data_IF_496251962666
#
_entry.id   IF_496251962666
#
_cell.length_a   1.000
_cell.length_b   1.000
_cell.length_c   1.000
_cell.angle_alpha   90.00
_cell.angle_beta   90.00
_cell.angle_gamma   90.00
#
_symmetry.space_group_name_H-M   'P 1'
#
loop_
_entity.id
_entity.type
_entity.pdbx_description
1 polymer ?
#
# COMPACT_ATOMS: atom_id res chain seq x y z
N UNK A 1 -10.62 59.55 53.71
CA UNK A 1 -10.40 60.78 53.04
C UNK A 1 -10.45 60.58 51.48
N UNK A 2 -11.27 61.08 50.90
CA UNK A 2 -11.32 60.97 49.32
C UNK A 2 -10.86 60.13 48.51
N UNK A 3 -11.88 59.84 47.29
CA UNK A 3 -12.78 59.81 46.90
C UNK A 3 -13.17 59.07 45.39
N UNK A 4 -14.17 58.62 45.27
CA UNK A 4 -14.53 57.70 43.76
C UNK A 4 -14.23 58.82 42.47
N UNK A 5 -14.49 58.65 41.28
CA UNK A 5 -14.98 58.98 40.31
C UNK A 5 -14.44 58.65 38.68
N UNK A 6 -14.90 58.12 38.10
CA UNK A 6 -16.05 57.55 37.60
C UNK A 6 -16.52 59.01 36.64
N UNK A 7 -15.98 58.43 35.31
CA UNK A 7 -16.39 58.99 33.87
C UNK A 7 -16.12 58.05 32.65
N UNK A 8 -17.12 56.52 32.48
CA UNK A 8 -18.61 56.42 31.72
C UNK A 8 -18.19 56.97 30.67
N UNK A 9 -17.98 56.99 29.75
CA UNK A 9 -18.88 55.90 28.28
C UNK A 9 -19.33 56.49 27.62
N UNK A 10 -19.00 56.38 26.09
CA UNK A 10 -19.84 56.22 25.19
C UNK A 10 -19.15 56.41 23.96
N UNK A 11 -19.65 55.30 23.01
CA UNK A 11 -19.34 54.86 21.67
C UNK A 11 -18.77 53.27 21.14
N UNK A 12 -20.33 52.38 21.51
CA UNK A 12 -21.41 52.44 20.82
C UNK A 12 -20.95 52.34 19.58
N UNK A 13 -20.76 50.49 19.15
CA UNK A 13 -21.78 49.92 18.94
C UNK A 13 -21.92 50.17 17.02
N UNK A 14 -21.26 49.27 16.49
CA UNK A 14 -22.31 48.81 14.88
C UNK A 14 -21.25 48.73 14.17
N UNK A 15 -20.41 47.23 13.52
CA UNK A 15 -20.68 46.16 12.95
C UNK A 15 -20.73 45.09 13.24
N UNK A 16 -21.53 44.41 13.54
CA UNK A 16 -22.02 43.00 13.48
C UNK A 16 -21.52 42.41 11.88
N UNK A 17 -21.45 40.87 12.51
CA UNK A 17 -21.62 40.37 11.36
C UNK A 17 -20.39 40.58 10.07
N UNK A 18 -19.38 39.45 10.10
CA UNK A 18 -19.20 38.27 9.21
C UNK A 18 -17.53 37.92 9.02
N UNK A 19 -17.45 36.80 9.68
CA UNK A 19 -15.93 36.03 9.69
C UNK A 19 -16.41 34.99 10.70
N UNK A 20 -17.78 34.69 11.06
CA UNK A 20 -17.76 33.43 11.28
C UNK A 20 -18.00 32.35 9.99
N UNK A 21 -17.03 32.28 9.24
CA UNK A 21 -17.34 31.37 8.42
C UNK A 21 -16.44 30.29 8.79
N UNK A 22 -17.99 29.56 9.42
CA UNK A 22 -17.85 27.82 9.85
C UNK A 22 -18.01 27.51 8.43
N UNK A 23 -17.28 27.59 7.50
CA UNK A 23 -17.30 26.44 6.76
C UNK A 23 -18.00 24.98 6.92
N UNK A 24 -19.61 25.35 6.76
CA UNK A 24 -20.12 24.17 6.77
C UNK A 24 -19.85 23.63 5.26
N UNK A 25 -19.02 22.69 5.68
CA UNK A 25 -17.95 21.56 4.90
C UNK A 25 -19.40 20.80 4.50
N UNK A 26 -20.21 20.36 3.61
CA UNK A 26 -21.25 19.53 3.07
C UNK A 26 -20.89 18.21 2.82
N UNK A 27 -21.59 17.99 4.76
CA UNK A 27 -21.19 16.57 4.93
C UNK A 27 -21.65 15.46 4.45
N UNK A 28 -20.27 15.22 3.16
CA UNK A 28 -20.44 13.70 3.07
C UNK A 28 -19.97 12.84 4.17
N UNK A 29 -20.91 11.49 4.69
CA UNK A 29 -20.77 10.84 5.34
C UNK A 29 -19.45 10.17 5.02
N UNK A 30 -18.44 9.78 6.17
CA UNK A 30 -17.16 9.48 6.29
C UNK A 30 -17.00 7.89 5.40
N UNK A 31 -18.66 7.22 4.96
CA UNK A 31 -18.69 6.08 4.22
C UNK A 31 -18.76 6.46 3.26
N UNK A 32 -19.50 7.31 2.22
CA UNK A 32 -19.71 7.54 1.28
C UNK A 32 -18.13 7.99 0.53
N UNK A 33 -17.53 8.78 1.10
CA UNK A 33 -16.13 9.52 0.80
C UNK A 33 -15.46 8.27 0.30
N UNK A 34 -15.20 7.36 1.55
CA UNK A 34 -14.49 6.13 1.58
C UNK A 34 -14.97 5.33 0.03
N UNK A 35 -15.99 5.42 -0.27
CA UNK A 35 -16.37 4.73 -1.24
C UNK A 35 -16.01 5.31 -2.98
N UNK A 36 -16.10 6.88 -2.41
CA UNK A 36 -15.79 7.88 -3.83
C UNK A 36 -14.27 7.82 -3.96
N UNK A 37 -13.70 7.62 -3.26
CA UNK A 37 -12.12 7.69 -2.82
C UNK A 37 -11.65 6.47 -3.49
N UNK A 38 -12.17 5.42 -3.37
CA UNK A 38 -12.26 3.67 -3.58
C UNK A 38 -12.29 3.54 -5.00
N UNK A 39 -13.23 4.47 -5.70
CA UNK A 39 -13.83 4.46 -6.76
C UNK A 39 -12.72 5.33 -7.80
N UNK A 40 -11.75 6.51 -7.55
CA UNK A 40 -11.38 7.27 -7.85
C UNK A 40 -9.84 6.56 -7.37
N UNK A 41 -9.43 5.76 -6.61
CA UNK A 41 -7.77 5.26 -7.17
C UNK A 41 -7.86 4.61 -7.59
N UNK A 42 -8.82 3.47 -7.91
CA UNK A 42 -9.16 2.09 -8.61
C UNK A 42 -9.03 3.01 -10.21
N UNK A 43 -9.35 4.00 -10.59
CA UNK A 43 -8.96 4.54 -12.18
C UNK A 43 -8.08 5.39 -11.86
N UNK A 44 -7.42 5.98 -11.08
CA UNK A 44 -5.87 6.38 -11.21
C UNK A 44 -4.93 5.24 -11.46
N UNK A 45 -4.75 4.37 -10.85
CA UNK A 45 -4.45 2.79 -11.27
C UNK A 45 -4.33 2.83 -13.13
N UNK A 46 -5.73 2.56 -13.54
CA UNK A 46 -5.37 2.23 -14.50
C UNK A 46 -4.89 3.76 -15.83
N UNK A 47 -5.38 4.69 -15.26
CA UNK A 47 -4.89 5.61 -16.22
C UNK A 47 -3.31 6.15 -15.72
N UNK A 48 -2.73 6.04 -14.47
CA UNK A 48 -1.43 5.93 -14.79
C UNK A 48 -0.90 5.07 -15.55
N UNK A 49 -1.28 3.63 -15.33
CA UNK A 49 -0.53 2.84 -16.21
C UNK A 49 -0.89 3.02 -17.93
N UNK A 50 -2.26 3.64 -18.64
CA UNK A 50 -2.03 3.97 -19.92
C UNK A 50 -1.22 4.94 -20.51
N UNK A 51 -0.88 6.02 -19.31
CA UNK A 51 -0.32 7.38 -19.17
C UNK A 51 1.26 7.30 -19.58
N UNK A 52 1.78 6.67 -19.21
CA UNK A 52 2.98 5.76 -19.18
C UNK A 52 3.45 4.97 -20.35
N UNK A 53 2.14 4.56 -21.01
CA UNK A 53 2.45 3.41 -21.64
C UNK A 53 2.24 4.30 -23.06
N UNK A 54 1.51 5.18 -22.95
CA UNK A 54 1.94 6.49 -24.11
C UNK A 54 2.88 7.35 -24.07
N UNK A 55 3.53 7.69 -23.13
CA UNK A 55 4.48 7.98 -22.93
C UNK A 55 5.71 7.53 -23.54
N UNK A 56 5.80 6.19 -22.88
CA UNK A 56 6.68 5.08 -23.90
C UNK A 56 6.60 4.96 -25.23
N UNK A 57 5.45 5.04 -26.03
CA UNK A 57 4.89 5.28 -27.13
C UNK A 57 5.62 6.08 -28.10
N UNK A 58 5.50 7.43 -27.18
CA UNK A 58 5.95 8.82 -28.06
C UNK A 58 7.39 8.75 -27.73
N UNK A 59 7.48 8.78 -26.66
CA UNK A 59 9.47 8.84 -26.43
C UNK A 59 10.13 7.76 -27.32
N UNK A 60 9.86 6.08 -27.49
CA UNK A 60 10.54 5.52 -28.39
C UNK A 60 10.28 5.85 -29.97
N UNK A 61 9.08 6.64 -29.94
CA UNK A 61 9.23 7.16 -31.64
C UNK A 61 8.23 5.62 -32.20
N UNK A 62 7.41 5.23 -31.59
CA UNK A 62 7.04 3.76 -31.94
C UNK A 62 5.94 4.21 -32.99
N UNK A 63 5.58 3.34 -34.29
CA UNK A 63 4.15 3.55 -34.69
C UNK A 63 3.47 2.82 -34.60
N UNK A 64 3.37 2.47 -33.36
CA UNK A 64 1.99 1.97 -32.43
C UNK A 64 0.72 3.54 -31.86
N UNK A 65 -0.18 2.89 -32.38
CA UNK A 65 -0.84 4.07 -31.96
C UNK A 65 -1.43 4.10 -30.41
N UNK A 66 -1.68 5.08 -29.70
CA UNK A 66 -1.50 4.97 -28.29
C UNK A 66 -2.88 4.71 -27.87
N UNK A 67 -2.30 4.03 -26.60
CA UNK A 67 -3.95 3.49 -25.70
C UNK A 67 -4.45 4.65 -25.28
N UNK A 68 -5.96 4.12 -25.44
CA UNK A 68 -7.49 5.28 -25.16
C UNK A 68 -7.31 4.97 -23.67
N UNK A 69 -7.12 6.58 -23.03
CA UNK A 69 -7.24 7.05 -21.96
C UNK A 69 -8.78 7.19 -21.33
N UNK A 70 -9.37 7.57 -22.15
CA UNK A 70 -11.04 8.57 -21.87
C UNK A 70 -11.79 7.73 -21.17
N UNK A 71 -12.12 6.51 -20.75
CA UNK A 71 -12.64 5.73 -19.73
C UNK A 71 -12.26 6.08 -18.28
N UNK A 72 -10.80 5.90 -18.43
CA UNK A 72 -10.16 5.34 -17.13
C UNK A 72 -10.43 6.99 -16.59
N UNK A 73 -10.26 7.99 -17.34
CA UNK A 73 -9.88 9.40 -17.12
C UNK A 73 -11.64 9.88 -16.64
N UNK A 74 -12.48 9.31 -17.56
CA UNK A 74 -14.22 9.37 -17.38
C UNK A 74 -14.53 9.19 -15.74
N UNK A 75 -13.80 8.16 -15.61
CA UNK A 75 -13.94 7.68 -14.32
C UNK A 75 -13.20 8.14 -13.08
N UNK A 76 -12.57 8.99 -13.11
CA UNK A 76 -11.67 10.03 -12.35
C UNK A 76 -12.72 10.85 -11.97
N UNK A 77 -12.93 11.48 -13.04
CA UNK A 77 -13.75 12.85 -12.96
C UNK A 77 -15.47 12.33 -12.59
N UNK A 78 -15.88 11.57 -12.87
CA UNK A 78 -17.28 11.37 -12.31
C UNK A 78 -16.82 11.00 -10.69
N UNK A 79 -15.94 10.34 -10.32
CA UNK A 79 -15.63 10.76 -9.23
C UNK A 79 -15.50 11.71 -7.74
N UNK A 80 -14.93 12.87 -8.48
CA UNK A 80 -14.39 13.96 -8.26
C UNK A 80 -15.54 14.67 -8.29
N UNK A 81 -16.95 14.44 -9.31
CA UNK A 81 -17.65 15.17 -9.69
C UNK A 81 -19.14 14.84 -8.13
N UNK A 82 -19.27 13.29 -7.71
CA UNK A 82 -19.40 13.18 -6.67
C UNK A 82 -19.39 13.53 -5.21
N UNK A 83 -18.21 14.36 -5.09
CA UNK A 83 -18.07 14.78 -3.59
C UNK A 83 -18.85 16.61 -4.28
N UNK A 84 -19.28 17.56 -3.12
CA UNK A 84 -19.63 18.49 -3.39
C UNK A 84 -18.88 19.34 -3.58
N UNK A 85 -19.23 20.01 -4.06
CA UNK A 85 -18.53 21.93 -5.19
C UNK A 85 -17.66 22.10 -4.14
N UNK A 86 -17.68 22.66 -2.70
CA UNK A 86 -16.76 22.74 -1.89
C UNK A 86 -15.85 21.54 -1.51
N UNK A 87 -15.67 20.38 -0.97
CA UNK A 87 -15.17 19.79 -0.69
C UNK A 87 -13.74 19.43 -1.30
N UNK A 88 -12.76 19.91 0.02
CA UNK A 88 -10.88 20.23 -0.63
C UNK A 88 -10.60 18.45 -1.04
N UNK A 89 -11.06 17.57 -1.27
CA UNK A 89 -10.54 16.55 -1.78
C UNK A 89 -10.68 16.59 -3.03
N UNK A 90 -11.43 17.66 -3.77
CA UNK A 90 -11.56 17.61 -5.44
C UNK A 90 -10.44 18.26 -5.96
N UNK A 91 -9.91 19.41 -5.26
CA UNK A 91 -8.74 20.11 -6.02
C UNK A 91 -7.36 18.75 -5.45
N UNK A 92 -7.38 17.81 -4.19
CA UNK A 92 -6.46 16.90 -3.78
C UNK A 92 -6.52 15.57 -4.88
N UNK A 93 -7.52 15.55 -5.67
CA UNK A 93 -7.83 14.66 -6.00
C UNK A 93 -7.58 15.24 -7.80
N UNK A 94 -7.49 16.20 -8.00
CA UNK A 94 -7.14 16.90 -9.23
C UNK A 94 -5.67 17.16 -9.01
N UNK A 95 -4.89 17.27 -8.24
CA UNK A 95 -3.68 17.23 -8.43
C UNK A 95 -3.09 15.81 -8.46
N UNK A 96 -3.47 14.90 -7.64
CA UNK A 96 -3.33 13.61 -8.03
C UNK A 96 -2.85 13.43 -9.10
N UNK A 97 -4.34 13.56 -10.18
CA UNK A 97 -3.96 13.19 -11.89
C UNK A 97 -3.14 13.92 -12.20
N UNK A 98 -2.84 15.35 -11.53
CA UNK A 98 -1.33 16.22 -12.92
C UNK A 98 -0.46 15.74 -12.29
N UNK A 99 -0.36 14.99 -11.07
CA UNK A 99 1.08 14.76 -10.96
C UNK A 99 1.69 13.25 -11.50
N UNK A 100 0.38 12.57 -12.05
CA UNK A 100 0.79 11.46 -12.42
C UNK A 100 0.71 11.86 -14.05
N UNK A 101 -0.02 12.75 -14.47
CA UNK A 101 0.54 13.21 -15.94
C UNK A 101 2.18 13.72 -16.16
N UNK A 102 2.84 14.66 -15.24
CA UNK A 102 4.06 14.70 -14.42
C UNK A 102 4.78 13.71 -14.55
N UNK A 103 4.66 13.03 -13.67
CA UNK A 103 5.49 11.42 -13.67
C UNK A 103 5.56 10.97 -14.36
N UNK A 104 4.65 10.52 -15.25
CA UNK A 104 4.81 9.75 -16.52
C UNK A 104 5.90 9.95 -17.30
N UNK A 105 5.64 10.91 -18.36
CA UNK A 105 7.31 11.17 -19.05
C UNK A 105 8.52 10.92 -18.27
N UNK A 106 8.64 11.47 -17.43
CA UNK A 106 9.68 10.87 -16.70
C UNK A 106 10.15 9.56 -16.30
N UNK A 107 9.21 9.13 -15.72
CA UNK A 107 9.17 7.38 -15.74
C UNK A 107 9.55 6.72 -16.83
N UNK A 108 8.83 7.10 -18.30
CA UNK A 108 9.19 6.61 -19.24
C UNK A 108 10.22 6.34 -19.75
N UNK A 109 11.09 7.78 -19.88
CA UNK A 109 12.78 8.28 -19.90
C UNK A 109 13.46 7.56 -18.68
N UNK A 110 13.55 7.52 -17.79
CA UNK A 110 14.15 6.56 -16.88
C UNK A 110 14.07 5.05 -17.16
N UNK A 111 12.56 4.56 -17.62
CA UNK A 111 12.58 2.89 -18.08
C UNK A 111 13.34 2.70 -19.56
N UNK A 112 13.04 3.42 -20.37
CA UNK A 112 14.05 3.27 -21.78
C UNK A 112 15.50 3.81 -21.00
N UNK A 113 16.48 4.57 -20.72
CA UNK A 113 17.06 4.65 -20.40
C UNK A 113 17.68 3.91 -19.94
N UNK A 114 17.16 2.93 -18.82
CA UNK A 114 17.90 1.59 -17.74
C UNK A 114 17.71 0.44 -18.47
N UNK A 115 16.50 0.39 -19.65
CA UNK A 115 16.29 -0.73 -19.83
C UNK A 115 17.36 -0.91 -21.26
N UNK A 116 17.82 -0.30 -21.86
CA UNK A 116 18.85 -0.08 -23.14
C UNK A 116 17.95 -0.92 -23.92
N UNK A 117 18.62 -0.65 -26.00
CA UNK A 117 18.17 -1.58 -26.52
C UNK A 117 17.11 -0.29 -27.28
N UNK A 118 16.22 -1.32 -28.35
CA UNK A 118 15.52 0.09 -29.43
C UNK A 118 14.24 -0.92 -29.03
N UNK A 119 13.10 0.22 -28.21
CA UNK A 119 11.64 -0.02 -27.88
C UNK A 119 10.87 -0.35 -29.09
N UNK A 120 10.38 -1.51 -29.49
CA UNK A 120 9.68 -1.76 -30.62
C UNK A 120 8.23 -1.83 -30.05
N UNK A 121 7.78 -2.36 -29.18
CA UNK A 121 6.43 -2.50 -28.80
C UNK A 121 6.17 -1.96 -27.23
N UNK A 122 4.80 -1.74 -26.87
CA UNK A 122 4.42 -1.88 -25.41
C UNK A 122 3.03 -2.29 -25.87
N UNK A 123 3.01 -2.96 -24.76
CA UNK A 123 1.80 -3.77 -24.85
C UNK A 123 1.14 -4.12 -23.04
N UNK A 124 -0.34 -3.39 -23.60
CA UNK A 124 -0.83 -2.94 -21.85
C UNK A 124 -1.49 -4.36 -21.64
N UNK A 125 -0.96 -5.09 -20.29
CA UNK A 125 -1.10 -6.32 -19.82
C UNK A 125 -1.99 -6.73 -19.06
N UNK A 126 -3.46 -7.21 -18.80
CA UNK A 126 -4.54 -7.34 -18.04
C UNK A 126 -3.77 -8.03 -16.37
N UNK A 127 -4.01 -7.93 -15.25
CA UNK A 127 -3.57 -8.42 -14.04
C UNK A 127 -3.49 -9.85 -14.50
N UNK A 128 -2.58 -11.03 -13.85
CA UNK A 128 -2.02 -12.11 -13.74
C UNK A 128 -1.92 -12.28 -12.44
N UNK A 129 -2.93 -12.17 -11.67
CA UNK A 129 -2.02 -11.98 -9.96
C UNK A 129 -1.79 -13.72 -9.57
N UNK A 130 -2.67 -14.78 -10.54
CA UNK A 130 -1.80 -15.84 -10.51
C UNK A 130 0.25 -16.33 -10.92
N UNK A 131 0.41 -16.51 -9.31
CA UNK A 131 1.98 -16.90 -9.46
C UNK A 131 2.65 -15.49 -9.53
N UNK A 132 1.85 -14.39 -8.59
CA UNK A 132 3.05 -13.33 -8.43
C UNK A 132 3.46 -12.64 -9.90
N UNK A 133 2.86 -12.77 -11.19
CA UNK A 133 2.83 -11.84 -11.99
C UNK A 133 2.50 -10.60 -12.11
N UNK A 134 3.29 -9.35 -12.18
CA UNK A 134 3.49 -8.17 -11.85
C UNK A 134 3.65 -7.03 -12.51
N UNK A 135 4.03 -7.27 -14.02
CA UNK A 135 3.56 -6.52 -15.36
C UNK A 135 2.37 -6.07 -15.63
N UNK A 136 2.36 -4.66 -15.25
CA UNK A 136 0.94 -4.15 -15.85
C UNK A 136 0.83 -3.55 -17.68
N UNK A 137 2.12 -3.59 -17.81
CA UNK A 137 3.11 -3.40 -19.10
C UNK A 137 4.14 -4.48 -19.55
N UNK A 138 4.19 -4.54 -20.85
CA UNK A 138 5.30 -5.12 -21.20
C UNK A 138 6.06 -4.80 -22.45
N UNK A 139 7.50 -4.73 -22.20
CA UNK A 139 7.87 -3.44 -23.31
C UNK A 139 8.93 -4.12 -24.43
N UNK A 140 8.87 -4.45 -25.33
CA UNK A 140 9.45 -5.52 -26.62
C UNK A 140 10.07 -4.85 -27.09
N UNK A 141 11.66 -5.09 -27.28
CA UNK A 141 13.13 -4.61 -27.52
C UNK A 141 13.46 -5.52 -28.98
N UNK A 142 13.89 -5.36 -29.94
CA UNK A 142 14.32 -5.85 -31.11
C UNK A 142 15.91 -6.56 -30.79
N UNK A 143 16.47 -6.27 -29.89
CA UNK A 143 18.04 -6.67 -29.13
C UNK A 143 17.77 -7.35 -28.05
N UNK A 144 16.77 -7.66 -27.12
CA UNK A 144 16.90 -7.80 -25.72
C UNK A 144 15.63 -8.81 -25.42
N UNK A 145 15.60 -9.63 -24.50
CA UNK A 145 14.11 -10.39 -23.64
C UNK A 145 13.28 -8.40 -23.36
N UNK A 146 11.97 -9.34 -23.41
CA UNK A 146 11.10 -8.12 -23.23
C UNK A 146 11.02 -7.71 -21.68
N UNK A 147 10.61 -6.28 -21.49
CA UNK A 147 10.78 -6.68 -19.83
C UNK A 147 9.87 -5.98 -19.25
N UNK A 148 8.87 -7.03 -18.29
CA UNK A 148 7.40 -6.26 -17.43
C UNK A 148 7.62 -5.19 -16.65
N UNK A 149 6.94 -4.20 -17.09
CA UNK A 149 7.06 -3.12 -15.55
C UNK A 149 5.67 -3.04 -15.12
N UNK A 150 5.29 -3.20 -13.40
CA UNK A 150 4.70 -2.72 -12.73
C UNK A 150 4.66 -1.37 -12.65
N UNK A 151 3.16 -0.81 -12.41
CA UNK A 151 3.03 0.46 -12.30
C UNK A 151 2.38 0.83 -10.94
N UNK A 152 2.33 1.36 -9.66
CA UNK A 152 2.48 1.54 -8.79
C UNK A 152 2.11 3.03 -8.38
N UNK A 153 1.05 3.33 -7.80
CA UNK A 153 0.35 4.84 -7.72
C UNK A 153 0.45 4.82 -5.86
N UNK A 154 1.13 6.10 -4.92
CA UNK A 154 1.31 5.89 -3.88
C UNK A 154 0.92 7.03 -3.01
N UNK A 155 0.67 7.10 -2.06
CA UNK A 155 0.14 8.22 -1.08
C UNK A 155 0.78 8.17 0.27
N UNK A 156 1.19 6.86 0.43
CA UNK A 156 1.63 6.29 1.82
C UNK A 156 2.60 5.89 2.03
N UNK A 157 3.88 6.62 1.38
CA UNK A 157 5.77 6.51 0.97
C UNK A 157 5.28 4.43 1.27
N UNK A 158 4.62 3.59 0.83
CA UNK A 158 4.59 2.11 1.45
C UNK A 158 4.03 1.57 -0.17
N UNK A 159 5.01 0.46 -0.89
CA UNK A 159 4.29 -0.41 -2.11
C UNK A 159 4.12 -1.68 -1.65
N UNK A 160 2.22 -1.98 -2.37
CA UNK A 160 2.24 -3.40 -2.04
C UNK A 160 3.38 -4.24 -2.51
N UNK A 161 4.13 -5.67 -2.47
CA UNK A 161 4.58 -6.33 -3.16
C UNK A 161 3.98 -6.77 -4.90
N UNK A 162 4.52 -7.54 -5.37
CA UNK A 162 4.07 -7.77 -6.82
C UNK A 162 2.26 -8.28 -6.66
N UNK A 163 2.23 -9.33 -5.75
CA UNK A 163 1.20 -10.29 -5.21
C UNK A 163 -0.14 -9.06 -4.96
N UNK A 164 0.34 -7.83 -4.38
CA UNK A 164 -1.03 -6.77 -3.84
C UNK A 164 -2.16 -7.51 -2.57
N UNK A 165 -2.51 -8.58 -2.99
CA UNK A 165 -3.33 -9.47 -2.01
C UNK A 165 -3.03 -11.19 -1.69
N UNK A 166 -2.95 -10.95 -0.67
CA UNK A 166 -2.49 -12.77 -0.50
C UNK A 166 -3.68 -13.67 -0.01
N UNK A 167 -4.60 -13.93 -0.79
CA UNK A 167 -5.62 -14.78 0.32
C UNK A 167 -5.40 -15.91 0.90
N UNK A 168 -4.52 -16.62 -0.45
CA UNK A 168 -3.56 -18.04 -0.09
C UNK A 168 -2.57 -18.14 1.05
N UNK A 169 -2.89 -17.94 2.14
CA UNK A 169 -1.77 -17.94 3.01
C UNK A 169 -0.80 -19.00 3.55
N UNK A 170 -1.02 -20.15 2.99
CA UNK A 170 -0.47 -21.39 3.32
C UNK A 170 0.73 -21.27 2.27
N UNK A 171 0.87 -20.99 0.82
CA UNK A 171 1.56 -20.97 -0.20
C UNK A 171 2.23 -19.61 -0.95
N UNK A 172 1.27 -18.38 -0.19
CA UNK A 172 2.25 -17.13 -0.99
C UNK A 172 2.30 -16.29 -0.13
N UNK A 173 2.12 -16.94 1.50
CA UNK A 173 2.56 -16.21 2.39
C UNK A 173 3.58 -17.06 3.59
N UNK A 174 3.29 -18.16 3.96
CA UNK A 174 3.52 -18.81 5.49
C UNK A 174 5.16 -19.15 4.89
N UNK A 175 4.62 -20.54 3.43
CA UNK A 175 5.62 -21.19 3.07
C UNK A 175 6.98 -20.29 2.17
N UNK A 176 6.50 -19.66 1.49
CA UNK A 176 7.16 -17.83 0.84
C UNK A 176 8.21 -17.40 1.24
N UNK A 177 7.38 -16.46 2.50
CA UNK A 177 8.15 -15.85 3.55
C UNK A 177 9.29 -15.98 4.83
N UNK A 178 8.17 -17.40 4.92
CA UNK A 178 8.72 -18.25 6.58
C UNK A 178 9.30 -19.44 6.51
N UNK A 179 9.07 -20.26 5.46
CA UNK A 179 9.17 -21.61 5.09
C UNK A 179 8.32 -22.41 6.08
N UNK A 180 7.22 -21.95 6.30
CA UNK A 180 6.16 -22.72 6.89
C UNK A 180 5.61 -23.63 6.13
N UNK A 181 5.76 -25.06 6.25
CA UNK A 181 5.34 -26.29 5.70
C UNK A 181 3.33 -26.42 5.70
N UNK A 182 3.06 -26.57 4.76
CA UNK A 182 0.95 -27.09 5.35
C UNK A 182 0.84 -27.53 6.43
N UNK A 183 1.92 -28.71 7.07
CA UNK A 183 1.85 -29.41 7.81
C UNK A 183 2.27 -28.37 9.14
N UNK A 184 3.84 -28.03 9.12
CA UNK A 184 3.59 -27.15 10.25
C UNK A 184 1.99 -25.74 10.56
N UNK A 185 1.98 -25.53 9.32
CA UNK A 185 1.04 -24.80 9.47
C UNK A 185 -0.57 -25.03 10.19
N UNK A 186 -0.77 -25.80 9.97
CA UNK A 186 -1.57 -26.87 10.50
C UNK A 186 -1.55 -27.03 11.97
N UNK A 187 -0.61 -27.70 12.26
CA UNK A 187 0.01 -27.88 13.57
C UNK A 187 -0.16 -26.64 14.25
N UNK A 188 -0.01 -25.48 14.11
CA UNK A 188 0.15 -24.16 14.36
C UNK A 188 -1.44 -23.64 14.84
N UNK A 189 -2.06 -23.91 13.53
CA UNK A 189 -3.83 -23.67 13.76
C UNK A 189 -3.89 -24.38 14.88
N UNK A 190 -4.14 -25.97 15.09
CA UNK A 190 -4.28 -26.63 16.15
C UNK A 190 -3.94 -26.10 17.30
N UNK A 191 -2.76 -26.03 17.49
CA UNK A 191 -2.28 -25.11 18.85
C UNK A 191 -2.88 -24.16 19.09
N UNK A 192 -3.74 -23.18 18.54
CA UNK A 192 -4.36 -22.32 18.63
C UNK A 192 -5.82 -22.10 18.53
N UNK A 193 -6.42 -23.69 18.99
CA UNK A 193 -7.55 -24.27 18.62
C UNK A 193 -8.76 -24.31 17.73
N UNK A 194 -7.97 -23.95 16.54
CA UNK A 194 -8.52 -23.77 15.20
C UNK A 194 -8.90 -26.02 14.39
N UNK A 195 -10.00 -25.92 13.67
CA UNK A 195 -10.05 -26.90 13.15
C UNK A 195 -9.42 -26.95 11.00
N UNK A 196 -9.40 -25.61 11.39
CA UNK A 196 -9.17 -25.55 9.69
C UNK A 196 -8.61 -24.02 9.78
N UNK A 197 -7.67 -23.78 8.37
CA UNK A 197 -7.54 -22.58 7.64
C UNK A 197 -9.68 -21.82 7.37
N UNK A 198 -9.96 -22.38 7.13
CA UNK A 198 -10.88 -22.24 6.67
C UNK A 198 -11.95 -21.65 7.64
N UNK A 199 -12.42 -22.22 8.77
CA UNK A 199 -12.40 -21.91 10.32
C UNK A 199 -11.72 -20.38 10.99
N UNK A 200 -10.48 -20.90 10.92
CA UNK A 200 -9.61 -19.16 11.40
C UNK A 200 -10.24 -18.58 10.48
N UNK A 201 -10.37 -18.21 9.26
CA UNK A 201 -10.95 -16.93 8.11
C UNK A 201 -11.98 -16.29 8.32
N UNK A 202 -12.98 -16.69 9.39
CA UNK A 202 -14.20 -16.80 9.59
C UNK A 202 -14.13 -15.41 10.14
N UNK A 203 -13.29 -15.05 10.81
CA UNK A 203 -12.57 -13.80 11.95
C UNK A 203 -11.24 -13.41 11.93
N UNK A 204 -10.61 -12.01 11.20
CA UNK A 204 -9.48 -12.04 10.93
C UNK A 204 -8.72 -11.49 11.83
N UNK A 205 -9.15 -11.61 12.83
CA UNK A 205 -8.27 -11.28 14.52
C UNK A 205 -7.66 -13.14 14.28
N UNK A 206 -8.30 -14.11 13.77
CA UNK A 206 -7.85 -15.22 14.16
C UNK A 206 -6.75 -15.76 13.43
N UNK A 207 -6.48 -14.87 12.56
CA UNK A 207 -5.83 -14.71 11.21
C UNK A 207 -4.64 -13.96 11.62
N UNK A 208 -5.08 -12.88 12.15
CA UNK A 208 -3.40 -12.66 13.05
C UNK A 208 -3.23 -12.68 14.20
N UNK A 209 -3.98 -13.39 15.13
CA UNK A 209 -2.73 -14.79 15.88
C UNK A 209 -1.74 -15.87 15.35
N UNK A 210 -2.71 -16.18 14.02
CA UNK A 210 -1.82 -17.11 13.25
C UNK A 210 -0.41 -16.06 12.73
N UNK A 211 -0.62 -15.47 12.30
CA UNK A 211 0.54 -14.57 12.15
C UNK A 211 1.51 -14.25 12.90
N UNK A 212 0.71 -13.74 13.76
CA UNK A 212 1.75 -13.39 15.19
C UNK A 212 2.50 -14.78 15.58
N UNK A 213 1.79 -15.86 15.63
CA UNK A 213 2.46 -17.14 15.64
C UNK A 213 3.90 -17.60 14.96
N UNK A 214 3.71 -17.90 13.64
CA UNK A 214 4.62 -17.71 12.48
C UNK A 214 5.23 -16.61 12.78
N UNK A 215 6.07 -15.83 12.81
CA UNK A 215 6.45 -14.56 13.14
C UNK A 215 7.61 -15.22 14.67
N UNK A 216 6.85 -15.68 15.47
CA UNK A 216 7.17 -15.97 16.80
C UNK A 216 7.82 -16.93 16.58
N UNK A 217 7.57 -18.21 16.04
CA UNK A 217 8.08 -19.38 15.97
C UNK A 217 9.35 -19.27 15.08
N UNK A 218 9.29 -18.86 13.64
CA UNK A 218 10.07 -18.73 12.51
C UNK A 218 11.40 -17.91 12.59
N UNK A 219 11.28 -17.22 13.49
CA UNK A 219 11.86 -15.92 13.48
C UNK A 219 12.77 -16.29 14.86
N UNK A 220 12.42 -17.19 15.70
CA UNK A 220 12.57 -17.45 17.19
C UNK A 220 12.70 -16.51 18.08
N UNK A 221 11.64 -15.83 17.75
CA UNK A 221 11.28 -13.98 18.65
C UNK A 221 11.16 -14.67 19.94
N UNK A 222 12.64 -13.87 21.62
CA UNK A 222 12.45 -14.20 22.58
C UNK A 222 11.89 -12.88 23.47
N UNK A 223 11.84 -12.95 24.36
CA UNK A 223 10.87 -12.20 24.94
C UNK A 223 9.74 -10.93 24.48
N UNK A 224 8.80 -11.72 23.45
CA UNK A 224 7.90 -11.53 23.48
C UNK A 224 6.17 -12.00 23.42
N UNK A 225 5.13 -11.58 23.16
CA UNK A 225 4.00 -12.48 23.27
C UNK A 225 3.07 -12.25 21.47
N UNK A 226 2.05 -13.13 21.58
CA UNK A 226 1.31 -12.75 20.40
C UNK A 226 1.22 -11.68 20.00
N UNK A 227 0.57 -10.67 21.16
CA UNK A 227 0.22 -9.44 21.52
C UNK A 227 1.32 -8.04 21.85
N UNK A 228 2.20 -8.79 22.03
CA UNK A 228 3.01 -7.61 22.29
C UNK A 228 4.67 -7.85 21.73
N UNK A 229 5.21 -7.17 21.18
CA UNK A 229 6.59 -7.39 20.11
C UNK A 229 7.18 -6.21 20.65
N UNK A 230 7.16 -5.38 21.64
CA UNK A 230 7.54 -4.47 21.88
C UNK A 230 9.39 -4.85 22.36
N UNK A 231 9.69 -6.08 23.03
CA UNK A 231 10.86 -6.14 23.55
C UNK A 231 11.40 -7.46 22.75
N UNK A 232 10.87 -7.80 21.07
CA UNK A 232 11.29 -8.95 20.74
C UNK A 232 12.24 -8.66 19.96
N UNK A 233 13.08 -9.71 20.42
CA UNK A 233 14.77 -10.27 20.25
C UNK A 233 14.70 -10.89 19.12
N UNK A 234 15.14 -11.17 17.94
CA UNK A 234 15.88 -11.89 17.23
C UNK A 234 16.46 -13.26 17.03
N UNK A 235 16.07 -14.47 17.52
CA UNK A 235 17.11 -15.76 17.78
C UNK A 235 17.34 -16.35 16.32
N UNK A 236 16.65 -16.24 15.68
CA UNK A 236 17.00 -17.02 14.52
C UNK A 236 17.58 -15.93 13.29
N UNK A 237 18.68 -15.29 13.07
CA UNK A 237 18.67 -14.38 12.37
C UNK A 237 18.76 -14.54 10.81
N UNK A 238 19.27 -15.91 10.26
CA UNK A 238 19.00 -16.30 9.07
C UNK A 238 17.60 -16.32 8.60
N UNK A 239 16.42 -16.61 9.12
CA UNK A 239 15.51 -16.44 9.24
C UNK A 239 15.04 -15.36 8.69
N UNK A 240 15.15 -13.93 9.43
CA UNK A 240 14.92 -12.77 9.18
C UNK A 240 15.71 -12.30 7.64
N UNK A 241 17.01 -12.84 7.25
CA UNK A 241 17.76 -12.36 5.81
C UNK A 241 17.06 -12.87 4.94
N UNK A 242 16.43 -14.67 5.27
CA UNK A 242 15.81 -15.39 4.29
C UNK A 242 14.45 -14.52 3.78
N UNK A 243 13.65 -13.91 5.11
CA UNK A 243 12.40 -13.09 4.77
C UNK A 243 12.84 -11.81 3.91
N UNK A 244 13.75 -11.31 4.67
CA UNK A 244 14.12 -10.25 3.75
C UNK A 244 14.69 -10.27 2.08
N UNK A 245 15.44 -11.49 1.85
CA UNK A 245 15.73 -11.54 0.73
C UNK A 245 14.31 -12.37 -0.34
N UNK A 246 14.03 -12.91 0.09
CA UNK A 246 12.22 -13.46 -0.63
C UNK A 246 11.41 -11.83 -0.46
N UNK A 247 11.55 -11.05 0.46
CA UNK A 247 10.70 -9.86 -0.29
C UNK A 247 11.49 -9.09 -1.27
N UNK A 248 12.59 -9.05 -1.28
CA UNK A 248 13.37 -8.13 -2.82
C UNK A 248 13.03 -8.80 -3.89
N UNK A 249 12.97 -10.45 -3.90
CA UNK A 249 12.70 -11.33 -4.66
C UNK A 249 11.18 -10.65 -5.17
N UNK A 250 10.11 -11.17 -4.28
CA UNK A 250 8.93 -10.48 -4.75
C UNK A 250 8.28 -8.74 -4.69
N UNK A 251 9.34 -7.94 -4.28
CA UNK A 251 9.36 -6.65 -4.79
C UNK A 251 9.21 -7.00 -6.61
N UNK A 252 9.48 -7.80 -7.39
CA UNK A 252 10.05 -7.66 -8.47
C UNK A 252 9.02 -8.61 -9.45
N UNK A 253 7.96 -9.65 -8.44
CA UNK A 253 7.30 -10.61 -8.94
C UNK A 253 8.04 -11.20 -9.67
N UNK A 254 7.69 -12.41 -9.79
CA UNK A 254 7.86 -13.66 -10.39
C UNK A 254 8.52 -13.93 -12.03
N UNK A 255 7.24 -12.53 -12.55
CA UNK A 255 8.42 -12.33 -14.29
C UNK A 255 9.07 -11.46 -14.64
N UNK A 256 9.73 -11.54 -13.14
CA UNK A 256 11.13 -10.07 -13.21
C UNK A 256 10.55 -8.59 -13.61
N UNK A 257 9.31 -8.29 -13.21
CA UNK A 257 8.90 -6.72 -13.31
C UNK A 257 9.53 -5.95 -12.57
N UNK A 258 9.74 -4.75 -13.26
CA UNK A 258 10.44 -3.53 -12.22
C UNK A 258 9.41 -2.31 -11.63
N UNK A 259 9.20 -2.51 -10.82
CA UNK A 259 7.93 -1.54 -9.93
C UNK A 259 8.33 -0.52 -10.45
N UNK A 260 8.08 0.54 -10.90
CA UNK A 260 7.85 1.81 -11.15
C UNK A 260 6.93 2.18 -10.03
N UNK A 261 7.17 3.37 -9.50
CA UNK A 261 6.10 4.17 -8.15
C UNK A 261 5.95 5.40 -8.73
N UNK A 262 4.95 6.08 -8.73
CA UNK A 262 4.33 7.59 -8.87
C UNK A 262 3.90 7.83 -7.58
N UNK A 263 4.64 9.23 -7.01
CA UNK A 263 3.97 9.47 -5.57
C UNK A 263 3.04 10.83 -6.03
N UNK A 264 2.09 10.62 -5.68
CA UNK A 264 0.89 11.06 -6.24
C UNK A 264 0.36 12.74 -5.27
N UNK A 265 1.35 12.89 -3.85
CA UNK A 265 1.59 14.06 -3.77
C UNK A 265 2.21 14.93 -4.39
N UNK A 266 3.65 14.10 -4.58
CA UNK A 266 4.86 15.16 -5.66
C UNK A 266 5.14 15.19 -6.90
N UNK A 267 4.02 14.20 -7.96
CA UNK A 267 4.91 13.85 -8.90
C UNK A 267 6.01 13.24 -8.88
N UNK A 268 6.83 13.06 -7.92
CA UNK A 268 8.04 12.15 -8.00
C UNK A 268 8.26 10.49 -8.52
N UNK A 269 9.04 10.11 -9.47
CA UNK A 269 9.14 9.03 -9.62
C UNK A 269 10.13 7.88 -9.04
N UNK A 270 9.45 6.90 -8.24
CA UNK A 270 10.36 5.87 -6.85
C UNK A 270 10.38 4.74 -8.06
N UNK A 271 11.62 4.12 -7.29
CA UNK A 271 11.86 2.49 -7.69
C UNK A 271 12.18 1.67 -7.04
N UNK A 272 13.02 2.21 -5.45
CA UNK A 272 13.68 2.11 -4.39
C UNK A 272 12.59 1.56 -3.28
N UNK A 273 12.97 0.56 -2.63
CA UNK A 273 12.44 0.33 -1.28
C UNK A 273 13.62 0.77 -0.30
N UNK A 274 13.05 1.12 1.14
CA UNK A 274 13.99 1.38 1.86
C UNK A 274 15.01 -0.28 2.23
N UNK A 275 14.34 -1.26 1.74
CA UNK A 275 14.76 -2.62 1.46
C UNK A 275 16.17 -2.76 0.94
N UNK A 276 15.69 -2.03 -0.08
CA UNK A 276 17.10 -1.88 -1.22
C UNK A 276 18.42 -1.77 -0.91
N UNK A 277 18.35 -0.95 0.00
CA UNK A 277 19.30 0.20 0.56
C UNK A 277 20.03 -0.45 1.68
N UNK A 278 19.48 -1.95 2.06
CA UNK A 278 20.35 -2.91 3.14
C UNK A 278 20.88 -3.90 2.64
N UNK A 279 22.34 -3.73 3.45
CA UNK A 279 23.07 -4.89 3.06
C UNK A 279 22.63 -6.02 4.22
N UNK A 280 22.14 -6.89 3.58
CA UNK A 280 21.24 -8.14 4.22
C UNK A 280 22.03 -9.15 5.14
N UNK A 281 23.35 -9.35 4.48
CA UNK A 281 24.43 -10.41 4.90
C UNK A 281 24.75 -9.55 6.23
N UNK A 282 25.28 -8.34 6.28
CA UNK A 282 25.72 -7.68 6.94
C UNK A 282 24.88 -7.45 8.45
N UNK A 283 23.63 -7.70 8.29
CA UNK A 283 22.51 -7.35 9.04
C UNK A 283 23.21 -7.88 10.36
N UNK A 284 22.60 -7.50 11.51
CA UNK A 284 23.09 -8.30 13.09
C UNK A 284 21.34 -7.70 13.89
N UNK A 285 21.47 -8.30 14.54
CA UNK A 285 20.23 -9.02 15.16
C UNK A 285 19.67 -7.52 16.62
N UNK A 286 20.46 -6.70 16.43
CA UNK A 286 20.22 -5.85 17.27
C UNK A 286 19.58 -4.54 16.41
N UNK A 287 19.91 -4.75 15.26
CA UNK A 287 19.68 -3.46 14.44
C UNK A 287 18.12 -3.90 14.28
N UNK A 288 17.21 -5.32 14.40
CA UNK A 288 16.49 -5.75 14.35
C UNK A 288 14.84 -5.45 15.07
N UNK A 289 13.52 -4.91 15.02
CA UNK A 289 12.50 -4.57 15.29
C UNK A 289 11.42 -4.94 14.84
N UNK A 290 10.53 -4.92 15.64
CA UNK A 290 9.01 -4.94 15.33
C UNK A 290 7.82 -4.22 15.30
N UNK A 291 6.82 -4.37 14.54
CA UNK A 291 5.64 -3.68 14.34
C UNK A 291 4.75 -5.01 14.61
N UNK A 292 3.27 -5.12 15.05
CA UNK A 292 2.84 -4.23 15.84
C UNK A 292 3.57 -4.07 17.44
N UNK A 293 3.97 -2.68 18.14
CA UNK A 293 5.27 -3.34 19.27
C UNK A 293 3.17 -3.73 20.70
N UNK A 294 2.34 -3.19 20.36
CA UNK A 294 1.27 -3.19 21.09
C UNK A 294 -0.11 -3.28 20.14
N UNK A 295 -1.18 -4.23 20.36
CA UNK A 295 -2.71 -3.81 19.47
C UNK A 295 -3.21 -2.45 20.05
N UNK A 296 -3.77 -2.13 19.29
CA UNK A 296 -4.74 -0.57 19.35
C UNK A 296 -5.89 -1.00 19.57
N UNK A 297 -6.77 0.32 20.32
CA UNK A 297 -8.05 -0.10 19.77
C UNK A 297 -9.15 -1.15 20.92
N UNK A 298 -8.23 -1.62 22.26
CA UNK A 298 -8.56 -2.94 22.67
C UNK A 298 -9.11 -4.21 22.10
N UNK A 299 -8.32 -4.18 20.94
CA UNK A 299 -7.72 -5.28 20.82
C UNK A 299 -6.93 -6.40 21.20
N UNK A 300 -7.44 -7.68 21.10
CA UNK A 300 -6.41 -8.68 22.06
C UNK A 300 -4.81 -9.24 21.22
N UNK A 301 -5.03 -8.42 19.65
CA UNK A 301 -3.75 -8.93 18.61
C UNK A 301 -4.02 -7.84 17.93
N UNK A 302 -2.56 -7.42 17.40
CA UNK A 302 -2.88 -6.01 16.54
C UNK A 302 -3.26 -6.72 15.05
N UNK A 303 -3.02 -6.20 14.35
CA UNK A 303 -3.85 -6.61 12.70
C UNK A 303 -2.83 -6.05 11.71
N UNK A 304 -2.26 -5.26 12.31
CA UNK A 304 -0.59 -4.61 11.40
C UNK A 304 0.91 -5.33 12.00
N UNK A 305 1.18 -6.33 11.04
CA UNK A 305 2.62 -6.68 11.96
C UNK A 305 3.67 -6.47 10.68
N UNK A 306 5.39 -6.57 11.44
CA UNK A 306 6.32 -5.55 10.44
C UNK A 306 7.37 -5.75 10.98
N UNK A 307 8.44 -5.69 10.41
CA UNK A 307 9.96 -5.69 10.51
C UNK A 307 10.38 -4.36 10.36
N UNK A 308 11.32 -3.88 11.35
CA UNK A 308 11.96 -2.50 11.49
C UNK A 308 13.44 -2.91 10.96
N UNK A 309 14.43 -2.23 10.64
CA UNK A 309 15.60 -2.12 10.53
C UNK A 309 16.04 -0.69 11.40
N UNK A 310 16.92 -0.41 11.90
CA UNK A 310 17.25 0.88 12.39
C UNK A 310 16.35 1.60 12.67
N UNK A 311 15.61 1.06 13.46
CA UNK A 311 14.23 2.02 14.11
C UNK A 311 13.54 1.87 13.19
N UNK A 312 13.42 1.64 11.61
CA UNK A 312 12.65 1.77 10.51
C UNK A 312 12.20 1.04 10.00
N UNK A 313 9.88 1.18 9.60
CA UNK A 313 10.04 0.10 9.06
C UNK A 313 10.61 0.09 7.79
N UNK A 314 10.52 -1.42 7.70
CA UNK A 314 11.25 -1.44 5.95
C UNK A 314 9.73 -2.47 4.99
N UNK A 315 9.29 -3.34 6.48
CA UNK A 315 8.09 -4.47 5.82
C UNK A 315 6.70 -4.06 6.28
N UNK A 316 5.54 -4.07 6.19
CA UNK A 316 4.75 -3.81 7.01
C UNK A 316 3.26 -5.53 6.62
N UNK A 317 3.00 -6.32 6.89
CA UNK A 317 1.71 -7.65 6.72
C UNK A 317 0.21 -6.99 7.45
N UNK A 318 -0.59 -6.76 6.95
CA UNK A 318 -1.77 -5.92 6.94
C UNK A 318 -2.62 -6.78 7.09
N UNK A 319 -3.12 -7.25 8.42
CA UNK A 319 -4.57 -8.25 8.05
C UNK A 319 -5.89 -7.29 8.16
N UNK A 320 -6.65 -7.90 6.69
CA UNK A 320 -7.28 -7.13 6.54
C UNK A 320 -9.10 -8.04 6.65
N UNK A 321 -10.16 -7.33 6.96
CA UNK A 321 -11.45 -7.83 6.72
C UNK A 321 -12.39 -7.41 5.91
N UNK A 322 -13.40 -8.05 5.41
CA UNK A 322 -14.24 -7.96 4.10
C UNK A 322 -15.52 -6.14 4.73
N UNK A 323 -14.53 -5.36 5.17
CA UNK A 323 -15.20 -3.88 5.51
C UNK A 323 -15.87 -3.65 4.34
N UNK A 324 -16.21 -3.70 3.43
CA UNK A 324 -17.15 -3.02 2.37
C UNK A 324 -18.15 -3.81 2.08
N UNK A 325 -18.58 -4.60 1.01
CA UNK A 325 -19.69 -5.13 0.59
C UNK A 325 -20.51 -6.24 1.59
N UNK A 326 -19.58 -6.02 2.97
CA UNK A 326 -20.51 -7.14 3.63
C UNK A 326 -20.61 -6.51 5.10
N UNK A 327 -20.15 -5.17 5.27
CA UNK A 327 -20.31 -3.78 6.30
C UNK A 327 -22.33 -4.08 7.00
N UNK A 328 -22.30 -4.61 8.36
CA UNK A 328 -23.42 -4.82 8.63
C UNK A 328 -24.04 -6.29 8.93
N UNK A 329 -23.36 -7.15 7.77
CA UNK A 329 -23.42 -8.46 8.46
C UNK A 329 -22.72 -9.05 9.30
N UNK A 330 -23.00 -10.37 9.44
CA UNK A 330 -22.07 -11.04 9.81
C UNK A 330 -20.81 -11.24 9.63
N UNK A 331 -20.38 -11.59 7.86
CA UNK A 331 -19.34 -11.50 7.04
C UNK A 331 -18.49 -10.69 7.50
N UNK A 332 -18.59 -9.66 7.61
CA UNK A 332 -17.69 -8.08 8.11
C UNK A 332 -16.58 -8.82 8.57
N UNK A 333 -16.22 -9.15 9.23
CA UNK A 333 -15.23 -9.53 10.57
C UNK A 333 -14.23 -10.76 9.49
N UNK A 334 -15.22 -11.03 8.87
CA UNK A 334 -14.45 -12.48 7.83
C UNK A 334 -12.91 -11.62 7.55
N UNK A 335 -11.85 -12.62 7.49
CA UNK A 335 -10.82 -12.23 6.35
C UNK A 335 -11.07 -11.92 4.82
N UNK A 336 -9.82 -11.08 4.83
CA UNK A 336 -10.32 -11.04 3.10
C UNK A 336 -8.67 -11.10 2.66
N UNK A 337 -7.49 -10.15 3.45
CA UNK A 337 -6.11 -10.92 2.39
C UNK A 337 -5.43 -10.25 3.64
N UNK A 338 -3.83 -10.55 3.52
CA UNK A 338 -2.58 -10.40 4.04
C UNK A 338 -2.29 -9.63 3.27
N UNK A 339 -1.89 -8.32 3.29
CA UNK A 339 -1.45 -7.22 2.23
C UNK A 339 -0.16 -7.19 2.64
N UNK A 340 1.55 -7.60 2.21
CA UNK A 340 2.60 -7.08 2.42
C UNK A 340 2.54 -6.16 1.90
N UNK A 341 3.74 -4.97 2.36
CA UNK A 341 4.31 -3.79 2.08
C UNK A 341 5.47 -3.09 2.46
N UNK A 342 6.50 -2.85 1.11
CA UNK A 342 7.08 -1.94 1.56
C UNK A 342 7.58 -0.25 1.80
N UNK A 343 8.01 -0.52 2.69
CA UNK A 343 8.75 1.12 2.64
C UNK A 343 9.47 1.70 1.85
N UNK A 344 9.01 3.17 0.61
CA UNK A 344 9.87 3.18 0.16
C UNK A 344 11.00 4.39 0.51
#
# INVERSE_FOLDING_TARGET
MQQHGRKALLGLFLCCLTSQLVWGQAQISSKDFEIIEGHFHDGLGTYAELVLANALIAQGSLPQKPFVTTASYNKLIAAIASLPEAHPSRTTFQNEIANIEKAAPLGASEILQHAGGSLTRVRHTAREFADAKAGDLRLEFDNRAPLPISVKTDKSNRVAVAEGQTPDITHKWAERYFRVTEDELTKILSELGFLSLAEAKNQYLNIAQLVAQVLIRKLELKHCEPNDFRGAEVGNLEAVKYLLRQLRHYKHGNDDSRVIIFDRITGAVKWDSLLDGIDIEALTAERISFLPSRPRNGHIVASEFGVKVDGQTIVSFQIKHKRGKARGTAQQYEFSDITTRLRL
#
